data_IF_712711502267
#
_entry.id   IF_712711502267
#
_cell.length_a   1.000
_cell.length_b   1.000
_cell.length_c   1.000
_cell.angle_alpha   90.00
_cell.angle_beta   90.00
_cell.angle_gamma   90.00
#
_symmetry.space_group_name_H-M   'P 1'
#
loop_
_entity.id
_entity.type
_entity.pdbx_description
1 polymer ?
#
# COMPACT_ATOMS: atom_id res chain seq x y z
N UNK A 1 -12.45 17.95 -3.77
CA UNK A 1 -11.60 17.02 -3.90
C UNK A 1 -10.02 17.79 -4.49
N UNK A 2 -9.51 17.63 -4.14
CA UNK A 2 -8.15 18.51 -5.11
C UNK A 2 -7.26 17.00 -5.55
N UNK A 3 -6.89 17.06 -6.98
CA UNK A 3 -5.60 16.02 -7.17
C UNK A 3 -4.54 16.53 -7.18
N UNK A 4 -3.74 15.78 -6.12
CA UNK A 4 -2.89 15.96 -6.01
C UNK A 4 -1.60 15.10 -7.15
N UNK A 5 -0.35 16.16 -7.49
CA UNK A 5 0.09 15.65 -8.52
C UNK A 5 1.00 15.15 -7.71
N UNK A 6 1.42 13.66 -8.32
CA UNK A 6 2.96 12.64 -7.61
C UNK A 6 3.95 12.72 -8.54
N UNK A 7 5.44 13.02 -8.61
CA UNK A 7 6.42 13.14 -9.27
C UNK A 7 7.04 11.34 -9.47
N UNK A 8 7.39 11.24 -10.24
CA UNK A 8 7.68 9.63 -10.41
C UNK A 8 8.94 9.73 -9.58
N UNK A 9 9.80 10.05 -8.89
CA UNK A 9 10.89 10.42 -7.82
C UNK A 9 10.24 10.08 -6.21
N UNK A 10 8.64 10.53 -6.64
CA UNK A 10 7.78 9.97 -5.35
C UNK A 10 7.43 8.39 -5.32
N UNK A 11 7.08 7.65 -6.77
CA UNK A 11 6.86 6.41 -7.06
C UNK A 11 8.43 5.60 -6.50
N UNK A 12 9.23 6.10 -6.67
CA UNK A 12 10.67 4.76 -6.54
C UNK A 12 10.60 3.92 -5.63
N UNK A 13 10.11 4.70 -4.41
CA UNK A 13 10.09 3.48 -2.94
C UNK A 13 9.32 3.36 -2.36
N UNK A 14 7.36 3.50 -2.54
CA UNK A 14 6.44 3.39 -1.73
C UNK A 14 6.47 1.94 -1.22
N UNK A 15 5.55 1.95 -0.01
CA UNK A 15 5.73 0.91 0.63
C UNK A 15 4.22 0.24 0.68
N UNK A 16 4.21 -1.39 0.47
CA UNK A 16 2.98 -1.57 0.08
C UNK A 16 2.47 -2.38 1.37
N UNK A 17 1.17 -2.06 1.69
CA UNK A 17 -0.08 -2.56 2.43
C UNK A 17 -0.94 -3.87 1.85
N UNK A 18 -0.16 -4.85 2.00
CA UNK A 18 -1.08 -5.86 1.52
C UNK A 18 -2.33 -5.95 2.47
N UNK A 19 -3.33 -6.42 1.54
CA UNK A 19 -4.94 -6.58 2.12
C UNK A 19 -5.63 -8.11 1.57
N UNK A 20 -6.31 -8.41 2.38
CA UNK A 20 -7.14 -9.86 1.47
C UNK A 20 -8.44 -9.22 0.78
N UNK A 21 -8.75 -9.95 -0.12
CA UNK A 21 -9.76 -9.18 -1.08
C UNK A 21 -10.51 -7.84 -1.24
N UNK A 22 -9.47 -7.02 -0.88
CA UNK A 22 -9.15 -5.54 -1.26
C UNK A 22 -8.68 -4.93 -2.58
N UNK A 23 -9.11 -4.14 -2.90
CA UNK A 23 -8.56 -2.71 -4.23
C UNK A 23 -8.97 -1.35 -3.70
N UNK A 24 -7.76 -1.01 -4.00
CA UNK A 24 -8.29 0.63 -3.77
C UNK A 24 -8.55 1.24 -4.89
N UNK A 25 -9.72 1.91 -5.60
CA UNK A 25 -9.51 2.63 -6.57
C UNK A 25 -9.47 3.89 -6.64
N UNK A 26 -9.22 4.41 -8.53
CA UNK A 26 -9.03 5.77 -7.54
C UNK A 26 -10.02 6.89 -7.42
N UNK A 27 -9.71 7.64 -6.40
CA UNK A 27 -10.85 8.85 -5.71
C UNK A 27 -11.63 7.85 -5.18
N UNK A 28 -11.46 6.74 -4.81
CA UNK A 28 -12.33 6.16 -3.57
C UNK A 28 -11.67 6.64 -2.45
N UNK A 29 -12.26 6.21 -0.76
CA UNK A 29 -12.02 6.34 0.79
C UNK A 29 -11.82 4.93 1.02
N UNK A 30 -10.91 4.30 2.07
CA UNK A 30 -11.00 3.10 2.60
C UNK A 30 -10.20 3.55 4.04
N UNK A 31 -11.27 2.85 5.18
CA UNK A 31 -11.29 3.25 6.05
C UNK A 31 -10.26 2.16 6.06
N UNK A 32 -8.50 2.06 7.35
CA UNK A 32 -7.92 1.01 7.48
C UNK A 32 -7.63 1.01 8.99
N UNK A 33 -7.91 -0.24 9.47
CA UNK A 33 -7.70 -0.33 10.96
C UNK A 33 -6.00 -0.79 10.90
N UNK A 34 -5.21 -0.27 11.67
CA UNK A 34 -3.55 -0.78 11.47
C UNK A 34 -3.27 -0.71 12.78
N UNK A 35 -3.45 -2.35 13.46
CA UNK A 35 -2.48 -2.40 14.64
C UNK A 35 -1.57 -3.37 14.50
N UNK A 36 -0.70 -4.03 13.82
CA UNK A 36 -0.06 -5.06 13.51
C UNK A 36 1.28 -4.07 13.95
N UNK A 37 2.42 -4.07 14.64
CA UNK A 37 3.49 -3.38 14.96
C UNK A 37 4.30 -2.87 13.61
N UNK A 38 4.44 -3.82 12.82
CA UNK A 38 5.56 -3.59 11.30
C UNK A 38 4.39 -2.40 11.04
N UNK A 39 3.18 -2.49 10.35
CA UNK A 39 2.62 -1.75 9.98
C UNK A 39 2.49 -0.65 10.52
N UNK A 40 2.22 -0.51 11.59
CA UNK A 40 1.66 1.25 12.22
C UNK A 40 3.48 1.76 12.43
N UNK A 41 4.75 1.39 12.30
CA UNK A 41 6.07 2.00 11.84
C UNK A 41 5.79 2.66 10.55
N UNK A 42 5.32 1.73 9.46
CA UNK A 42 5.39 1.86 8.15
C UNK A 42 4.42 3.44 7.90
N UNK A 43 2.75 2.93 8.59
CA UNK A 43 2.29 4.04 8.44
C UNK A 43 2.93 5.17 9.36
N UNK A 44 3.68 5.36 10.32
CA UNK A 44 3.99 6.23 10.71
C UNK A 44 5.20 6.68 9.60
N UNK A 45 6.02 6.05 9.08
CA UNK A 45 7.09 6.70 7.80
C UNK A 45 6.29 7.23 6.74
N UNK A 46 5.12 6.13 6.03
CA UNK A 46 4.22 6.98 5.20
C UNK A 46 3.95 8.65 5.74
N UNK A 47 3.33 9.26 6.90
CA UNK A 47 2.79 10.41 7.28
C UNK A 47 4.06 11.34 7.33
N UNK A 48 5.23 10.89 7.62
CA UNK A 48 6.42 11.87 7.74
C UNK A 48 7.27 12.12 6.09
N UNK A 49 6.75 11.35 5.75
CA UNK A 49 7.13 11.32 4.15
C UNK A 49 6.92 11.62 2.85
N UNK A 50 6.52 10.75 1.94
CA UNK A 50 5.74 10.92 1.11
C UNK A 50 4.07 11.06 1.33
N UNK A 51 3.57 10.52 1.99
CA UNK A 51 2.32 10.44 2.36
C UNK A 51 1.17 9.55 1.20
N UNK A 52 2.26 8.61 0.66
CA UNK A 52 1.80 7.39 -0.40
C UNK A 52 1.76 6.25 0.31
N UNK A 53 0.79 5.05 -0.38
CA UNK A 53 0.65 4.02 0.04
C UNK A 53 0.36 3.37 -0.61
N UNK A 54 1.12 1.99 -1.15
CA UNK A 54 0.32 1.15 -2.10
C UNK A 54 -0.89 0.21 -1.16
N UNK A 55 -1.97 -0.14 -1.50
CA UNK A 55 -2.95 -0.93 -1.06
C UNK A 55 -2.96 -2.15 -1.89
N UNK A 56 -2.20 -3.24 -1.84
CA UNK A 56 -2.17 -4.64 -2.74
C UNK A 56 -2.90 -5.63 -2.30
N UNK A 57 -3.47 -6.19 -2.97
CA UNK A 57 -4.61 -7.10 -3.11
C UNK A 57 -3.52 -8.57 -2.87
N UNK A 58 -3.79 -9.40 -1.84
CA UNK A 58 -2.67 -10.52 -1.36
C UNK A 58 -3.47 -11.76 -2.93
N UNK A 59 -2.42 -12.32 -3.15
CA UNK A 59 -2.75 -13.40 -4.56
C UNK A 59 -2.65 -14.77 -3.29
N UNK A 60 -3.63 -15.56 -3.18
CA UNK A 60 -4.18 -16.78 -2.52
C UNK A 60 -3.23 -17.81 -3.07
N UNK A 61 -2.99 -17.74 -4.56
CA UNK A 61 -2.26 -19.07 -5.06
C UNK A 61 -0.87 -18.44 -5.34
N UNK A 62 -0.02 -17.47 -4.88
CA UNK A 62 1.29 -17.17 -4.81
C UNK A 62 1.63 -17.68 -3.61
N UNK A 63 2.88 -18.32 -3.76
CA UNK A 63 4.00 -18.27 -2.87
C UNK A 63 4.81 -17.00 -2.50
N UNK A 64 4.87 -16.95 -0.86
CA UNK A 64 5.87 -16.24 -0.03
C UNK A 64 7.07 -15.89 -0.51
N UNK A 65 7.71 -14.29 -0.56
CA UNK A 65 9.55 -14.59 -0.89
C UNK A 65 10.11 -14.71 0.11
N UNK A 66 11.04 -14.61 -0.43
CA UNK A 66 12.68 -15.36 0.42
C UNK A 66 12.30 -14.75 1.93
N UNK A 67 11.45 -13.73 1.93
CA UNK A 67 11.68 -12.79 3.23
C UNK A 67 10.18 -13.10 4.12
N UNK A 68 9.32 -13.95 3.69
CA UNK A 68 8.34 -14.48 4.02
C UNK A 68 7.32 -13.14 3.80
N UNK A 69 7.48 -12.28 2.65
CA UNK A 69 6.13 -11.53 2.02
C UNK A 69 5.29 -12.08 1.19
N UNK A 70 4.05 -12.17 2.01
CA UNK A 70 3.14 -12.85 0.73
C UNK A 70 2.70 -11.88 -0.48
N UNK A 71 2.62 -13.28 -1.84
CA UNK A 71 2.67 -12.62 -2.64
C UNK A 71 0.98 -11.72 -2.86
N UNK A 72 1.08 -10.92 -3.89
CA UNK A 72 0.22 -9.56 -4.20
C UNK A 72 0.21 -10.01 -5.74
N UNK A 73 -1.04 -9.30 -6.22
CA UNK A 73 -1.29 -9.34 -7.73
C UNK A 73 -0.62 -8.01 -7.73
N UNK A 74 -0.31 -8.22 -9.48
CA UNK A 74 0.28 -7.15 -10.66
C UNK A 74 0.12 -5.60 -10.04
N UNK A 75 -1.27 -5.54 -10.20
CA UNK A 75 -2.36 -3.94 -10.63
C UNK A 75 -2.51 -4.16 -8.74
N UNK A 76 -2.37 -3.01 -8.09
CA UNK A 76 -2.77 -2.13 -7.37
C UNK A 76 -3.08 -0.56 -7.23
N UNK A 77 -3.84 -0.38 -5.99
CA UNK A 77 -4.01 1.20 -5.90
C UNK A 77 -3.07 1.83 -4.72
N UNK A 78 -2.97 3.15 -5.65
CA UNK A 78 -2.54 3.89 -4.55
C UNK A 78 -2.76 4.77 -3.64
N UNK A 79 -2.99 5.10 -2.61
CA UNK A 79 -3.17 5.93 -1.73
C UNK A 79 -2.47 7.23 -1.52
N UNK A 80 -2.63 8.43 -1.11
CA UNK A 80 -2.06 9.70 -1.40
C UNK A 80 -2.24 10.83 -0.42
#
# INVERSE_FOLDING_TARGET
MKIRVITPEQLDQVPVFPLPGTVLLPRTLIQLHIFEPRYRAMTEDCIEGTRLMIIAMLDPNGTPDEHGRPAVHRVAGLGA
#
